data_IF_199374027104
#
_entry.id   IF_199374027104
#
_cell.length_a   1.000
_cell.length_b   1.000
_cell.length_c   1.000
_cell.angle_alpha   90.00
_cell.angle_beta   90.00
_cell.angle_gamma   90.00
#
_symmetry.space_group_name_H-M   'P 1'
#
loop_
_entity.id
_entity.type
_entity.pdbx_description
1 polymer ?
#
# COMPACT_ATOMS: atom_id res chain seq x y z
N UNK A 1 7.32 31.34 -33.43
CA UNK A 1 7.03 30.13 -32.73
C UNK A 1 5.51 29.88 -32.10
N UNK A 2 4.97 29.03 -32.59
CA UNK A 2 3.64 28.30 -31.73
C UNK A 2 3.96 28.73 -30.24
N UNK A 3 2.82 29.38 -29.04
CA UNK A 3 3.17 29.29 -28.00
C UNK A 3 3.09 27.91 -27.55
N UNK A 4 3.85 27.10 -26.82
CA UNK A 4 3.53 25.74 -26.50
C UNK A 4 2.16 25.80 -24.84
N UNK A 5 0.73 25.51 -25.50
CA UNK A 5 0.08 25.79 -24.49
C UNK A 5 0.44 24.87 -22.82
N UNK A 6 0.66 25.48 -22.00
CA UNK A 6 0.80 25.08 -20.63
C UNK A 6 0.14 23.80 -20.45
N UNK A 7 0.71 23.02 -19.94
CA UNK A 7 -0.32 22.05 -19.45
C UNK A 7 -1.16 22.00 -18.47
N UNK A 8 -2.37 21.33 -18.44
CA UNK A 8 -3.36 21.76 -17.88
C UNK A 8 -2.94 21.15 -16.10
N UNK A 9 -3.71 22.07 -15.33
CA UNK A 9 -2.96 22.26 -13.93
C UNK A 9 -3.56 21.19 -13.48
N UNK A 10 -4.43 20.36 -13.71
CA UNK A 10 -5.45 18.94 -13.30
C UNK A 10 -5.26 18.27 -14.31
N UNK A 11 -4.91 16.49 -14.13
CA UNK A 11 -5.50 15.30 -15.32
C UNK A 11 -6.03 14.10 -14.13
N UNK A 12 -7.05 14.35 -14.72
CA UNK A 12 -8.44 13.33 -14.06
C UNK A 12 -8.44 12.49 -15.52
N UNK A 13 -8.04 11.22 -15.16
CA UNK A 13 -8.29 9.75 -16.22
C UNK A 13 -9.10 8.98 -15.22
N UNK A 14 -10.26 8.32 -16.04
CA UNK A 14 -10.93 7.27 -15.56
C UNK A 14 -10.82 6.40 -14.81
N UNK A 15 -11.20 5.77 -13.82
CA UNK A 15 -11.74 5.12 -13.16
C UNK A 15 -10.98 3.72 -13.47
N UNK A 16 -9.87 3.06 -13.14
CA UNK A 16 -9.45 1.52 -12.90
C UNK A 16 -10.64 0.30 -12.97
N UNK A 17 -10.71 -0.72 -13.81
CA UNK A 17 -11.42 -1.77 -13.17
C UNK A 17 -10.47 -2.26 -11.97
N UNK A 18 -11.68 -2.86 -11.09
CA UNK A 18 -11.29 -3.27 -9.75
C UNK A 18 -10.86 -4.74 -10.34
N UNK A 19 -10.38 -5.17 -9.20
CA UNK A 19 -9.73 -6.37 -8.51
C UNK A 19 -11.15 -6.97 -8.07
N UNK A 20 -11.72 -8.31 -8.41
CA UNK A 20 -12.53 -9.45 -8.06
C UNK A 20 -12.33 -9.44 -6.25
N UNK A 21 -13.83 -9.16 -6.29
CA UNK A 21 -13.54 -9.42 -4.89
C UNK A 21 -13.32 -10.92 -3.81
N UNK A 22 -12.84 -11.71 -4.91
CA UNK A 22 -12.64 -13.25 -4.60
C UNK A 22 -11.43 -13.18 -4.48
N UNK A 23 -10.75 -12.34 -5.38
CA UNK A 23 -8.72 -11.90 -5.30
C UNK A 23 -8.97 -10.82 -4.25
N UNK A 24 -9.70 -10.19 -3.36
CA UNK A 24 -9.53 -9.16 -2.28
C UNK A 24 -9.63 -10.24 -1.16
N UNK A 25 -10.49 -11.03 -1.22
CA UNK A 25 -10.88 -12.32 -0.33
C UNK A 25 -9.62 -12.82 0.26
N UNK A 26 -8.78 -13.27 -1.52
CA UNK A 26 -7.70 -14.42 -1.14
C UNK A 26 -6.57 -13.44 -0.83
N UNK A 27 -6.37 -12.12 -1.00
CA UNK A 27 -5.16 -11.67 -0.06
C UNK A 27 -5.18 -11.23 0.96
N UNK A 28 -6.52 -11.13 1.68
CA UNK A 28 -6.56 -10.76 3.04
C UNK A 28 -5.96 -11.91 3.57
N UNK A 29 -6.51 -13.43 3.40
CA UNK A 29 -5.91 -14.42 3.90
C UNK A 29 -4.39 -14.61 4.18
N UNK A 30 -3.74 -13.89 3.25
CA UNK A 30 -1.98 -13.91 3.04
C UNK A 30 -1.59 -12.58 3.73
N UNK A 31 -0.26 -12.72 4.25
CA UNK A 31 0.26 -11.76 4.52
C UNK A 31 1.32 -11.33 3.85
N UNK A 32 2.05 -9.58 3.75
CA UNK A 32 3.05 -9.23 3.11
C UNK A 32 4.52 -10.19 2.56
N UNK A 33 4.82 -10.66 4.40
CA UNK A 33 5.92 -11.42 4.61
C UNK A 33 5.78 -12.80 3.41
N UNK A 34 4.62 -13.61 3.39
CA UNK A 34 4.34 -14.53 2.59
C UNK A 34 4.74 -14.24 1.25
N UNK A 35 3.88 -12.78 0.82
CA UNK A 35 4.52 -13.00 -0.86
C UNK A 35 5.86 -12.51 -0.72
N UNK A 36 6.41 -11.55 0.01
CA UNK A 36 8.15 -12.02 -0.16
C UNK A 36 8.65 -12.90 -0.58
N UNK A 37 8.31 -14.59 -0.65
CA UNK A 37 8.59 -15.94 -0.71
C UNK A 37 8.25 -15.52 -2.09
N UNK A 38 7.65 -14.76 -2.53
CA UNK A 38 6.97 -15.39 -4.24
C UNK A 38 7.61 -13.99 -5.11
N UNK A 39 7.40 -12.57 -4.56
CA UNK A 39 8.11 -11.52 -4.89
C UNK A 39 9.09 -10.53 -4.82
N UNK A 40 10.36 -10.39 -5.70
CA UNK A 40 11.61 -9.95 -5.27
C UNK A 40 11.53 -8.31 -5.03
N UNK A 41 10.37 -8.09 -5.71
CA UNK A 41 9.93 -6.48 -6.04
C UNK A 41 8.56 -6.28 -5.79
N UNK A 42 7.95 -4.99 -5.60
CA UNK A 42 6.22 -4.21 -5.59
C UNK A 42 6.29 -3.34 -3.71
N UNK A 43 7.33 -4.05 -3.23
CA UNK A 43 7.54 -3.56 -1.71
C UNK A 43 7.47 -2.03 -1.24
N UNK A 44 6.90 -1.88 -1.18
CA UNK A 44 7.02 -0.09 -0.89
C UNK A 44 8.26 -0.31 1.04
N UNK A 45 8.63 0.83 0.89
CA UNK A 45 10.00 1.11 1.66
C UNK A 45 9.19 1.30 3.07
N UNK A 46 9.77 0.68 4.07
CA UNK A 46 9.89 0.61 5.45
C UNK A 46 9.44 2.17 6.07
N UNK A 47 9.59 3.05 5.72
CA UNK A 47 9.21 4.26 6.28
C UNK A 47 7.46 4.84 5.88
N UNK A 48 7.02 4.00 5.27
CA UNK A 48 5.30 4.08 5.45
C UNK A 48 5.17 2.91 6.59
N UNK A 49 4.26 3.65 7.49
CA UNK A 49 3.94 2.69 8.79
C UNK A 49 2.51 3.06 9.09
N UNK A 50 2.04 1.77 9.62
CA UNK A 50 0.26 2.20 9.70
C UNK A 50 0.52 3.08 11.24
N UNK A 51 -0.37 3.69 10.85
CA UNK A 51 -1.04 4.60 11.98
C UNK A 51 -2.17 4.35 12.90
N UNK A 52 -2.74 2.86 12.49
CA UNK A 52 -3.88 2.00 13.10
C UNK A 52 -2.90 0.57 13.03
N UNK A 53 -2.36 0.26 14.66
CA UNK A 53 -1.87 -0.88 14.43
C UNK A 53 -2.93 -1.93 14.45
N UNK A 54 -2.75 -3.33 13.70
CA UNK A 54 -3.53 -4.37 13.99
C UNK A 54 -4.20 -4.07 13.03
N UNK A 55 -4.34 -3.59 11.86
CA UNK A 55 -5.15 -3.70 10.24
C UNK A 55 -4.95 -3.94 9.21
N UNK A 56 -4.89 -4.59 8.82
CA UNK A 56 -4.65 -5.00 6.96
C UNK A 56 -6.01 -5.23 6.30
N UNK A 57 -5.36 -4.48 5.08
CA UNK A 57 -6.78 -4.01 3.63
C UNK A 57 -5.97 -4.61 2.71
N UNK A 58 -6.69 -5.10 1.70
CA UNK A 58 -6.61 -5.17 0.77
C UNK A 58 -7.42 -4.41 -0.66
N UNK A 59 -6.94 -4.25 -1.79
CA UNK A 59 -7.92 -3.60 -2.34
C UNK A 59 -7.15 -3.05 -4.03
N UNK A 60 -8.11 -2.63 -4.84
CA UNK A 60 -7.29 -1.32 -6.29
C UNK A 60 -7.23 0.03 -5.72
N UNK A 61 -5.91 -0.23 -6.53
CA UNK A 61 -4.91 1.42 -6.41
C UNK A 61 -5.64 2.09 -7.28
N UNK A 62 -6.22 3.32 -6.44
CA UNK A 62 -6.79 4.28 -6.83
C UNK A 62 -5.64 5.33 -6.65
N UNK A 63 -4.81 6.10 -7.57
CA UNK A 63 -3.99 7.41 -7.76
C UNK A 63 -4.16 8.34 -7.77
N UNK A 64 -3.20 9.23 -6.50
CA UNK A 64 -3.75 10.54 -6.95
C UNK A 64 -1.98 11.05 -6.55
N UNK A 65 -1.36 11.98 -7.30
CA UNK A 65 -0.43 13.44 -6.88
C UNK A 65 -1.04 14.44 -6.52
N UNK A 66 -0.67 14.79 -5.09
CA UNK A 66 -0.90 16.35 -4.64
C UNK A 66 0.56 17.28 -5.30
N UNK A 67 0.59 18.41 -5.91
CA UNK A 67 1.32 19.45 -6.08
C UNK A 67 1.50 20.03 -4.92
N UNK A 68 2.73 19.77 -4.14
CA UNK A 68 2.77 20.89 -2.79
C UNK A 68 3.10 22.32 -3.04
N UNK A 69 2.40 22.76 -1.87
CA UNK A 69 1.82 22.00 -0.51
C UNK A 69 0.45 21.81 -1.04
N UNK A 70 -0.43 21.43 -1.39
CA UNK A 70 -1.51 21.59 -1.47
C UNK A 70 -2.47 19.94 -1.34
N UNK A 71 -3.72 20.15 -1.57
CA UNK A 71 -3.96 18.64 -1.29
C UNK A 71 -5.46 18.68 -2.03
N UNK A 72 -5.96 19.61 -2.67
CA UNK A 72 -6.90 19.33 -3.54
C UNK A 72 -7.49 18.60 -4.19
N UNK A 73 -6.70 17.77 -5.06
CA UNK A 73 -6.58 16.50 -5.31
C UNK A 73 -7.14 15.53 -4.88
N UNK A 74 -6.60 15.29 -3.68
CA UNK A 74 -6.87 14.24 -2.81
C UNK A 74 -8.22 14.42 -2.20
N UNK A 75 -8.47 15.30 -2.14
CA UNK A 75 -10.15 15.75 -1.54
C UNK A 75 -11.07 15.45 -2.81
N UNK A 76 -10.46 16.04 -3.81
CA UNK A 76 -11.42 15.79 -5.11
C UNK A 76 -11.59 14.57 -5.83
N UNK A 77 -10.78 13.24 -5.17
CA UNK A 77 -10.50 11.94 -5.52
C UNK A 77 -11.58 11.35 -5.08
N UNK A 78 -12.08 11.74 -3.90
CA UNK A 78 -13.45 11.25 -2.90
C UNK A 78 -15.02 11.15 -3.51
N UNK A 79 -14.94 12.33 -4.96
CA UNK A 79 -16.16 11.87 -5.68
C UNK A 79 -15.77 11.13 -6.68
N UNK A 80 -14.86 10.26 -6.61
CA UNK A 80 -14.84 9.19 -7.62
C UNK A 80 -14.10 7.66 -7.27
N UNK A 81 -14.03 7.96 -6.15
CA UNK A 81 -13.32 6.63 -5.45
C UNK A 81 -14.44 5.60 -4.49
N UNK A 82 -14.60 4.23 -5.23
CA UNK A 82 -15.59 3.30 -4.81
C UNK A 82 -15.14 2.49 -3.62
N UNK A 83 -16.06 2.04 -2.89
CA UNK A 83 -15.96 0.40 -1.96
C UNK A 83 -14.72 -0.31 -2.19
N UNK A 84 -13.97 -0.57 -1.74
CA UNK A 84 -13.50 -1.76 -2.04
C UNK A 84 -11.76 -1.21 -2.42
N UNK A 85 -11.89 -0.10 -3.07
CA UNK A 85 -10.54 1.08 -3.41
C UNK A 85 -9.86 1.39 -2.34
N UNK A 86 -8.04 1.54 -2.50
CA UNK A 86 -6.75 2.38 -1.49
C UNK A 86 -7.08 3.50 -2.46
N UNK A 87 -6.90 4.49 -1.63
CA UNK A 87 -6.43 5.68 -1.86
C UNK A 87 -5.02 6.08 -2.01
N UNK A 88 -4.04 5.57 -2.94
CA UNK A 88 -2.07 5.95 -2.99
C UNK A 88 -2.25 7.34 -3.25
N UNK A 89 -1.20 8.08 -2.25
CA UNK A 89 -1.08 9.45 -2.58
C UNK A 89 0.21 10.23 -2.74
N UNK A 90 0.71 10.51 -3.99
CA UNK A 90 1.79 10.82 -3.91
C UNK A 90 2.10 12.45 -3.65
N UNK A 91 2.88 12.23 -2.43
CA UNK A 91 3.31 13.37 -2.14
C UNK A 91 4.56 14.08 -2.26
N UNK A 92 5.35 13.41 -2.84
CA UNK A 92 6.68 13.51 -3.66
C UNK A 92 7.69 13.71 -1.92
N UNK A 93 7.45 12.66 -0.76
CA UNK A 93 8.11 12.51 -0.01
C UNK A 93 7.48 13.89 1.57
N UNK A 94 6.92 14.64 0.98
CA UNK A 94 6.23 15.93 1.83
C UNK A 94 6.20 15.27 3.45
N UNK A 95 7.19 15.51 4.36
CA UNK A 95 6.89 14.78 6.02
C UNK A 95 6.41 16.10 6.33
N UNK A 96 6.43 17.71 5.87
CA UNK A 96 5.97 18.37 6.87
C UNK A 96 4.96 18.87 6.73
N UNK A 97 3.65 18.68 6.14
CA UNK A 97 2.48 19.13 5.75
C UNK A 97 1.60 18.00 5.14
N UNK A 98 0.70 17.90 6.72
CA UNK A 98 -0.32 16.83 6.41
C UNK A 98 -1.24 16.87 5.44
N UNK A 99 -1.93 16.02 4.18
CA UNK A 99 -2.97 15.95 3.37
C UNK A 99 -3.54 15.37 3.54
N UNK A 100 -3.94 14.67 4.85
CA UNK A 100 -5.28 13.63 5.46
C UNK A 100 -4.83 13.81 6.64
N UNK A 101 -6.43 14.08 6.98
CA UNK A 101 -7.12 13.71 8.36
C UNK A 101 -8.02 13.54 8.96
N UNK A 102 -8.77 13.84 10.24
CA UNK A 102 -10.13 13.56 10.74
C UNK A 102 -11.07 13.71 9.22
N UNK A 103 -11.69 14.73 8.92
CA UNK A 103 -12.87 14.83 7.86
C UNK A 103 -12.37 13.97 6.73
N UNK A 104 -11.38 14.03 5.83
CA UNK A 104 -11.15 13.45 5.13
C UNK A 104 -10.94 11.27 5.36
N UNK A 105 -10.80 11.27 6.76
CA UNK A 105 -10.78 9.84 6.88
C UNK A 105 -12.71 9.53 7.48
N UNK A 106 -12.70 10.48 7.98
CA UNK A 106 -14.44 10.10 8.25
C UNK A 106 -15.48 10.30 6.58
N UNK A 107 -15.40 11.12 5.90
CA UNK A 107 -15.72 10.94 4.56
C UNK A 107 -15.17 9.90 3.64
N UNK A 108 -14.01 9.13 4.03
CA UNK A 108 -13.90 8.16 3.14
C UNK A 108 -14.25 6.99 3.22
N UNK A 109 -13.90 6.75 5.00
CA UNK A 109 -14.61 5.79 5.23
C UNK A 109 -15.88 5.22 5.36
N UNK A 110 -17.27 6.37 5.01
CA UNK A 110 -18.57 6.51 4.51
C UNK A 110 -18.53 5.97 2.69
N UNK A 111 -17.80 6.09 2.68
CA UNK A 111 -17.67 6.03 1.23
C UNK A 111 -17.84 4.42 0.93
N UNK A 112 -16.77 3.82 1.99
CA UNK A 112 -16.34 2.24 1.95
C UNK A 112 -14.61 2.02 1.03
N UNK A 113 -14.24 3.12 1.52
CA UNK A 113 -12.63 2.78 0.83
C UNK A 113 -11.50 1.45 1.88
N UNK A 114 -11.34 0.83 1.13
CA UNK A 114 -10.61 -0.31 2.00
C UNK A 114 -9.71 0.15 2.93
N UNK A 115 -8.77 1.99 2.55
CA UNK A 115 -7.71 2.40 3.36
C UNK A 115 -7.15 3.66 2.11
N UNK A 116 -6.08 3.92 3.09
CA UNK A 116 -5.52 5.04 2.68
C UNK A 116 -3.61 4.78 2.47
N UNK A 117 -2.89 5.15 1.90
CA UNK A 117 -1.57 5.09 1.84
C UNK A 117 -1.03 6.70 1.16
N UNK A 118 -0.42 7.20 2.18
CA UNK A 118 0.40 8.28 1.74
C UNK A 118 1.91 8.59 1.42
N UNK A 119 2.64 8.63 0.84
CA UNK A 119 3.92 8.91 1.17
C UNK A 119 4.27 10.55 1.26
N UNK A 120 4.21 10.62 2.45
CA UNK A 120 4.31 11.98 2.92
C UNK A 120 3.19 11.94 4.61
N UNK A 121 2.88 12.81 5.39
CA UNK A 121 2.61 12.91 6.50
C UNK A 121 0.89 13.32 6.47
N UNK A 122 0.21 12.88 7.87
CA UNK A 122 -0.87 13.14 7.97
C UNK A 122 -1.41 13.40 8.92
N UNK A 123 -2.46 13.51 9.11
CA UNK A 123 -2.66 14.19 10.99
C UNK A 123 -4.05 13.50 11.93
N UNK A 124 -4.51 13.88 12.81
CA UNK A 124 -5.55 13.53 13.58
C UNK A 124 -5.97 12.26 13.34
N UNK A 125 -4.30 11.73 13.89
CA UNK A 125 -4.80 10.43 13.71
C UNK A 125 -5.70 9.34 15.20
N UNK A 126 -5.77 9.95 15.96
CA UNK A 126 -7.24 9.57 17.04
C UNK A 126 -8.51 9.39 16.34
N UNK A 127 -8.84 10.91 16.15
CA UNK A 127 -10.04 10.92 15.33
C UNK A 127 -10.28 10.07 13.71
N UNK A 128 -8.84 9.95 12.92
CA UNK A 128 -8.88 9.15 11.70
C UNK A 128 -9.16 7.54 12.14
N UNK A 129 -8.47 7.09 13.19
CA UNK A 129 -8.79 5.97 13.84
C UNK A 129 -10.19 5.67 14.32
N UNK A 130 -10.70 6.67 14.64
CA UNK A 130 -12.26 6.65 15.23
C UNK A 130 -13.18 5.99 14.48
N UNK A 131 -12.91 6.77 13.16
CA UNK A 131 -13.49 6.43 11.77
C UNK A 131 -13.38 5.31 10.99
N UNK A 132 -12.22 4.83 11.59
CA UNK A 132 -11.51 2.89 11.16
C UNK A 132 -11.49 3.03 10.14
N UNK A 133 -11.00 3.73 9.54
CA UNK A 133 -10.29 3.81 8.25
C UNK A 133 -8.75 3.45 8.30
N UNK A 134 -8.15 2.14 7.91
CA UNK A 134 -7.02 2.18 7.81
C UNK A 134 -5.70 3.31 7.39
N UNK A 135 -5.13 3.81 7.88
CA UNK A 135 -4.15 4.51 7.33
C UNK A 135 -2.65 4.10 7.36
N UNK A 136 -1.89 4.36 5.98
CA UNK A 136 -0.53 4.06 6.48
C UNK A 136 0.07 4.91 5.96
N UNK A 137 1.05 5.90 6.22
CA UNK A 137 1.92 7.19 6.14
C UNK A 137 3.44 7.19 6.71
N UNK A 138 4.54 8.30 6.45
CA UNK A 138 5.22 8.77 6.87
C UNK A 138 5.49 8.98 8.12
N UNK A 139 4.79 9.52 8.68
CA UNK A 139 4.28 9.95 10.14
C UNK A 139 3.10 10.99 10.19
N UNK A 140 3.44 11.63 10.94
CA UNK A 140 2.13 12.66 11.45
C UNK A 140 2.64 13.99 11.60
N UNK A 141 1.91 15.16 11.08
CA UNK A 141 2.08 16.28 11.11
C UNK A 141 0.98 17.57 11.35
N UNK A 142 1.27 18.23 12.68
CA UNK A 142 0.10 19.19 13.22
C UNK A 142 -0.19 20.51 12.41
N UNK A 143 1.18 20.58 11.04
CA UNK A 143 1.17 21.18 9.73
C UNK A 143 0.27 21.00 8.49
N UNK A 144 -1.10 21.41 8.66
CA UNK A 144 -2.13 20.82 7.45
C UNK A 144 -2.02 21.64 6.37
N UNK A 145 -1.94 21.15 5.20
CA UNK A 145 -2.22 21.19 3.99
C UNK A 145 -3.18 22.46 3.84
N UNK A 146 -3.20 23.43 2.54
CA UNK A 146 -4.51 24.80 2.60
C UNK A 146 -4.56 24.60 0.70
N UNK A 147 -5.94 24.45 0.71
CA UNK A 147 -6.42 24.49 -0.84
C UNK A 147 -6.17 26.11 -1.72
N UNK A 148 -4.86 25.63 -2.32
CA UNK A 148 -4.25 26.81 -2.90
C UNK A 148 -4.82 26.67 -4.37
N UNK A 149 -4.95 25.57 -4.96
CA UNK A 149 -5.44 24.98 -6.05
C UNK A 149 -3.87 25.25 -6.91
N UNK A 150 -2.94 24.48 -7.15
CA UNK A 150 -1.38 24.18 -7.39
C UNK A 150 -1.23 23.47 -8.59
N UNK A 151 -2.51 22.53 -8.29
CA UNK A 151 -2.83 21.41 -9.62
C UNK A 151 -2.55 20.11 -9.01
N UNK A 152 -2.76 18.71 -9.79
CA UNK A 152 -2.56 17.31 -9.37
C UNK A 152 -3.24 16.85 -10.33
N UNK A 153 -2.81 15.02 -10.56
CA UNK A 153 -3.02 14.48 -11.11
C UNK A 153 -3.93 13.17 -10.16
N UNK A 154 -5.27 12.67 -10.94
CA UNK A 154 -5.43 11.56 -10.55
C UNK A 154 -5.80 10.23 -11.78
N UNK A 155 -5.38 9.17 -11.54
CA UNK A 155 -5.40 8.07 -11.70
C UNK A 155 -4.19 8.41 -13.10
N UNK A 156 -3.36 8.20 -12.71
CA UNK A 156 -1.53 8.38 -13.37
C UNK A 156 -1.03 7.23 -12.93
N UNK A 157 -0.27 6.73 -13.49
CA UNK A 157 1.18 6.03 -12.88
C UNK A 157 1.98 7.15 -11.88
N UNK A 158 1.87 6.88 -10.85
CA UNK A 158 2.96 7.98 -9.77
C UNK A 158 3.75 6.96 -9.18
N UNK A 159 4.67 7.95 -8.01
CA UNK A 159 5.90 6.64 -6.99
C UNK A 159 5.33 7.03 -5.51
N UNK A 160 4.76 5.66 -5.17
CA UNK A 160 4.73 5.98 -3.60
C UNK A 160 5.90 4.60 -2.43
N UNK A 161 6.39 4.95 -1.88
CA UNK A 161 7.05 4.31 -0.92
C UNK A 161 8.28 3.50 -1.86
N UNK A 162 9.13 4.48 -3.26
CA UNK A 162 10.16 3.65 -3.88
C UNK A 162 9.17 3.02 -5.06
N UNK A 163 8.28 2.74 -5.22
CA UNK A 163 7.20 1.72 -5.77
C UNK A 163 6.49 2.12 -6.64
N UNK A 164 6.85 2.27 -8.24
CA UNK A 164 5.92 2.65 -9.19
C UNK A 164 4.24 1.61 -8.75
N UNK A 165 3.52 3.15 -8.72
CA UNK A 165 1.72 2.31 -8.57
C UNK A 165 0.91 2.44 -9.80
N UNK A 166 0.47 2.27 -10.50
CA UNK A 166 -0.70 2.03 -11.27
C UNK A 166 -1.79 2.21 -10.96
N UNK A 167 -2.59 2.97 -11.71
CA UNK A 167 -4.53 2.47 -11.55
C UNK A 167 -5.12 1.39 -11.47
N UNK A 168 -5.56 1.08 -10.79
CA UNK A 168 -5.81 -0.52 -10.92
C UNK A 168 -4.72 -1.84 -10.69
N UNK A 169 -3.62 -1.28 -9.88
CA UNK A 169 -3.01 -2.23 -8.98
C UNK A 169 -3.51 -2.87 -8.15
N UNK A 170 -3.28 -3.96 -7.80
CA UNK A 170 -3.52 -5.01 -6.23
C UNK A 170 -2.64 -4.29 -5.26
N UNK A 171 -3.38 -4.10 -4.23
CA UNK A 171 -2.48 -4.06 -2.71
C UNK A 171 -3.10 -4.72 -1.85
N UNK A 172 -2.09 -5.31 -0.94
CA UNK A 172 -2.01 -5.79 -0.17
C UNK A 172 -1.49 -5.14 1.64
N UNK A 173 -1.67 -4.56 2.38
CA UNK A 173 -1.08 -3.64 3.48
C UNK A 173 -1.33 -4.25 4.35
N UNK A 174 -0.27 -4.87 5.69
CA UNK A 174 -0.37 -5.30 6.46
C UNK A 174 0.37 -4.79 7.91
N UNK A 175 1.39 -4.99 9.04
CA UNK A 175 2.12 -4.62 10.11
C UNK A 175 3.58 -5.01 9.18
N UNK A 176 3.64 -5.74 8.55
CA UNK A 176 5.38 -5.71 7.93
C UNK A 176 5.26 -4.68 6.54
N UNK A 177 4.28 -4.43 6.25
CA UNK A 177 4.26 -3.14 5.23
C UNK A 177 3.55 -3.44 3.93
N UNK A 178 3.90 -3.05 2.73
CA UNK A 178 2.81 -2.71 1.57
C UNK A 178 3.32 -3.51 0.21
N UNK A 179 2.58 -4.19 -0.26
CA UNK A 179 3.12 -4.86 -1.58
C UNK A 179 1.68 -4.47 -3.07
N UNK A 180 2.50 -3.91 -4.00
CA UNK A 180 1.90 -3.50 -4.84
C UNK A 180 2.32 -4.44 -6.30
N UNK A 181 0.81 -5.27 -6.56
CA UNK A 181 1.21 -6.76 -7.35
C UNK A 181 0.15 -5.75 -8.57
N UNK A 182 0.72 -6.32 -10.09
CA UNK A 182 0.01 -6.04 -11.13
C UNK A 182 -1.05 -6.90 -11.32
N UNK A 183 -2.32 -6.65 -11.51
CA UNK A 183 -3.46 -7.84 -11.79
C UNK A 183 -3.14 -8.80 -12.48
N UNK A 184 -2.16 -8.19 -13.81
CA UNK A 184 -1.93 -9.60 -14.75
C UNK A 184 -1.35 -10.65 -13.87
N UNK A 185 -0.55 -10.64 -13.01
CA UNK A 185 -0.02 -11.51 -12.35
C UNK A 185 -0.48 -12.48 -10.31
N UNK A 186 -1.37 -11.48 -10.85
CA UNK A 186 -2.35 -11.43 -8.97
C UNK A 186 -2.53 -12.83 -8.61
N UNK A 187 -3.31 -13.61 -9.70
CA UNK A 187 -3.97 -15.06 -9.40
C UNK A 187 -2.68 -15.69 -9.26
N UNK A 188 -1.45 -15.37 -10.02
CA UNK A 188 -0.40 -16.55 -9.44
C UNK A 188 0.37 -16.48 -7.91
N UNK A 189 0.13 -14.70 -8.32
CA UNK A 189 1.09 -14.51 -6.81
C UNK A 189 0.25 -15.24 -5.47
N UNK A 190 -1.06 -15.05 -5.57
CA UNK A 190 -2.13 -15.76 -4.43
C UNK A 190 -1.70 -16.93 -4.78
N UNK A 191 -2.01 -18.49 -5.32
CA UNK A 191 -1.80 -19.19 -5.65
C UNK A 191 -0.35 -19.33 -5.02
N UNK A 192 0.84 -19.01 -5.71
CA UNK A 192 2.26 -19.51 -4.96
C UNK A 192 2.32 -19.00 -3.41
N UNK A 193 1.66 -17.93 -3.47
CA UNK A 193 1.78 -17.67 -1.64
C UNK A 193 0.86 -18.37 -1.00
N UNK A 194 -0.54 -19.11 -1.19
CA UNK A 194 -1.51 -19.87 -0.67
C UNK A 194 -0.29 -21.11 -0.26
N UNK A 195 0.25 -21.80 -1.34
CA UNK A 195 1.33 -22.60 -1.20
C UNK A 195 2.38 -22.59 -0.22
N UNK A 196 2.74 -21.65 -0.60
CA UNK A 196 4.43 -21.41 0.36
C UNK A 196 3.82 -21.28 2.02
N UNK A 197 2.49 -20.41 2.49
CA UNK A 197 1.75 -20.40 3.98
C UNK A 197 1.20 -21.91 4.42
N UNK A 198 1.11 -22.83 3.42
CA UNK A 198 0.66 -24.42 3.81
C UNK A 198 2.19 -24.91 4.52
N UNK A 199 2.98 -25.05 3.00
CA UNK A 199 4.32 -25.70 3.36
C UNK A 199 5.20 -24.76 4.67
N UNK A 200 5.07 -23.33 4.85
CA UNK A 200 5.40 -23.19 5.86
C UNK A 200 4.66 -23.86 7.43
N UNK A 201 3.27 -23.51 7.73
CA UNK A 201 2.59 -24.18 8.29
C UNK A 201 3.10 -25.44 8.84
N UNK A 202 3.06 -26.35 8.21
CA UNK A 202 3.85 -27.92 7.96
C UNK A 202 5.19 -27.75 9.06
N UNK A 203 5.79 -26.77 8.31
CA UNK A 203 7.41 -26.77 8.75
C UNK A 203 7.71 -26.37 10.27
N UNK A 204 6.46 -25.31 10.55
CA UNK A 204 6.78 -24.53 12.02
C UNK A 204 5.83 -25.66 12.80
N UNK A 205 4.95 -27.08 12.36
CA UNK A 205 5.21 -27.56 13.55
C UNK A 205 5.93 -29.13 13.40
N UNK A 206 6.77 -28.85 12.44
CA UNK A 206 8.18 -29.97 12.43
C UNK A 206 8.99 -29.55 13.48
N UNK A 207 8.96 -27.82 13.78
CA UNK A 207 9.82 -27.37 14.87
C UNK A 207 9.50 -27.62 16.09
N UNK A 208 8.52 -27.19 16.31
CA UNK A 208 7.22 -27.51 17.44
C UNK A 208 7.82 -28.96 17.96
N UNK A 209 7.54 -29.64 17.15
CA UNK A 209 7.61 -31.28 17.52
C UNK A 209 8.88 -31.84 17.76
N UNK A 210 10.03 -30.86 17.22
CA UNK A 210 11.42 -31.28 17.49
C UNK A 210 12.15 -30.17 18.04
N UNK A 211 11.90 -30.08 19.45
CA UNK A 211 12.69 -28.71 19.56
C UNK A 211 14.54 -29.01 19.49
N UNK A 212 14.87 -30.16 19.73
CA UNK A 212 16.61 -30.37 19.70
C UNK A 212 16.44 -30.46 17.64
N UNK A 213 16.04 -30.14 16.91
CA UNK A 213 16.31 -30.48 15.38
C UNK A 213 17.22 -29.45 15.45
N UNK A 214 18.69 -29.62 14.59
CA UNK A 214 19.55 -28.02 14.21
C UNK A 214 19.16 -28.09 13.02
N UNK A 215 18.34 -26.52 13.55
CA UNK A 215 18.17 -25.91 12.50
C UNK A 215 18.30 -25.44 11.27
N UNK A 216 19.65 -24.88 11.05
CA UNK A 216 20.73 -24.85 9.89
C UNK A 216 20.65 -26.16 8.66
N UNK A 217 20.60 -27.18 9.13
CA UNK A 217 20.72 -28.49 8.95
C UNK A 217 19.54 -28.50 8.50
N UNK A 218 18.70 -28.22 8.72
CA UNK A 218 17.16 -28.86 8.23
C UNK A 218 16.61 -28.01 7.13
N UNK A 219 17.48 -26.64 7.29
CA UNK A 219 17.17 -25.86 5.97
C UNK A 219 17.73 -26.04 5.00
N UNK A 220 18.65 -26.78 4.96
CA UNK A 220 20.15 -26.81 3.87
C UNK A 220 21.12 -25.67 4.31
N UNK A 221 20.69 -25.05 5.09
CA UNK A 221 22.16 -23.56 5.59
C UNK A 221 22.88 -24.25 5.55
N UNK A 222 23.54 -24.75 6.62
CA UNK A 222 24.83 -25.62 6.85
C UNK A 222 25.50 -26.30 5.75
N UNK A 223 24.96 -26.98 4.94
CA UNK A 223 25.28 -28.00 3.30
C UNK A 223 25.72 -26.27 2.84
N UNK A 224 25.25 -25.45 2.51
CA UNK A 224 25.56 -24.13 1.35
C UNK A 224 26.94 -23.58 2.20
N UNK A 225 26.68 -23.29 3.21
CA UNK A 225 27.52 -22.51 4.22
C UNK A 225 29.12 -23.55 4.01
N UNK A 226 29.33 -24.84 4.28
CA UNK A 226 30.54 -25.39 4.45
C UNK A 226 30.78 -25.89 3.10
N UNK A 227 30.11 -25.90 2.38
CA UNK A 227 30.37 -26.28 1.01
C UNK A 227 31.77 -24.96 0.58
N UNK A 228 31.03 -23.14 0.60
CA UNK A 228 31.78 -22.69 0.46
C UNK A 228 32.61 -21.95 1.82
N UNK A 229 33.12 -22.81 2.94
CA UNK A 229 33.98 -22.61 3.60
C UNK A 229 35.62 -22.78 3.19
N UNK A 230 36.31 -21.73 3.27
CA UNK A 230 38.20 -21.25 3.04
C UNK A 230 38.57 -22.61 3.83
#
# INVERSE_FOLDING_TARGET
>A
MPLIASPPRYVVKPMPAQITQAQVNALLLLDTGTIGHVLDAGFMDQGLQQQMPGRKLAGTAVTVRCTLPDSVMGHYALKFVRPGDILVIDRGQDQRTACWGAATAYAAAAIGLSGVIIDGATSDVADSNAAGLPVWSRGLSPVTTKYRGLGGDMNIPITCGGVAVKPGDAILADENGIVVIDPSQLDDVISQSQFWMRSEKEFLETLRKNPRLCYPDFTGASAIVEKNLC
#
